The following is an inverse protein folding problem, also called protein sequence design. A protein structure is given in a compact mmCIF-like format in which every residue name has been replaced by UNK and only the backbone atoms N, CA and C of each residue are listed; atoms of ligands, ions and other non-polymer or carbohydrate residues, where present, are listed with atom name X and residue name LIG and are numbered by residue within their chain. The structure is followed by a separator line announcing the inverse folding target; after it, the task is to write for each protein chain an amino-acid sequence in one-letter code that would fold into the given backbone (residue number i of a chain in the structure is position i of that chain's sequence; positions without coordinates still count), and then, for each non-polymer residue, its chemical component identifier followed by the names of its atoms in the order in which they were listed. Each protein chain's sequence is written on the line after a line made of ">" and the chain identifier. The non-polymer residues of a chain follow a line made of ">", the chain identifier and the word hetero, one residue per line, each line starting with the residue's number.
data_IF_434287758610
#
_entry.id   IF_434287758610
#
_cell.length_a   1.000
_cell.length_b   1.000
_cell.length_c   1.000
_cell.angle_alpha   90.00
_cell.angle_beta   90.00
_cell.angle_gamma   90.00
#
_symmetry.space_group_name_H-M   'P 1'
#
loop_
_entity.id
_entity.type
_entity.pdbx_description
1 polymer ?
#
# COMPACT_ATOMS: atom_id res chain seq x y z
N UNK A 1 -17.60 15.52 20.86
CA UNK A 1 -17.28 15.79 19.02
C UNK A 1 -16.09 14.25 18.76
N UNK A 2 -16.79 13.31 18.02
CA UNK A 2 -15.80 12.15 18.06
C UNK A 2 -14.57 12.63 16.42
N UNK A 3 -13.63 12.19 17.27
CA UNK A 3 -12.30 12.09 16.35
C UNK A 3 -12.66 11.38 14.83
N UNK A 4 -13.03 11.96 13.77
CA UNK A 4 -13.30 11.86 12.59
C UNK A 4 -11.46 10.96 12.18
N UNK A 5 -11.57 9.29 11.97
CA UNK A 5 -10.41 9.02 11.78
C UNK A 5 -10.49 8.64 10.12
N UNK A 6 -9.51 10.00 9.66
CA UNK A 6 -9.61 10.70 8.56
C UNK A 6 -7.99 9.60 7.94
N UNK A 7 -8.49 8.33 7.58
CA UNK A 7 -7.39 7.87 6.67
C UNK A 7 -6.51 8.28 5.72
N UNK A 8 -5.44 7.60 5.82
CA UNK A 8 -4.25 8.54 4.87
C UNK A 8 -4.50 8.23 3.78
N UNK A 9 -4.14 9.84 2.87
CA UNK A 9 -5.07 9.84 1.29
C UNK A 9 -4.44 8.45 0.65
N UNK A 10 -5.14 8.72 -0.30
CA UNK A 10 -5.18 7.75 -1.19
C UNK A 10 -3.54 7.72 -2.46
N UNK A 11 -3.02 7.04 -2.79
CA UNK A 11 -1.91 7.47 -3.15
C UNK A 11 -0.93 8.18 -2.60
N UNK A 12 -0.94 8.29 -1.13
CA UNK A 12 0.28 8.65 -0.76
C UNK A 12 1.68 7.85 -0.78
N UNK A 13 2.57 8.19 -1.47
CA UNK A 13 4.15 7.25 -1.48
C UNK A 13 4.49 7.22 -0.35
N UNK A 14 4.50 6.09 0.66
CA UNK A 14 5.12 6.10 1.64
C UNK A 14 6.43 5.77 1.10
N UNK A 15 7.35 6.97 0.82
CA UNK A 15 8.99 6.94 0.56
C UNK A 15 9.67 6.63 1.30
N UNK A 16 9.51 6.83 2.69
CA UNK A 16 10.07 5.88 3.76
C UNK A 16 9.34 4.78 3.97
N UNK A 17 10.09 3.90 4.33
CA UNK A 17 9.05 2.49 5.28
C UNK A 17 10.65 2.64 6.31
N UNK A 18 11.24 2.91 6.88
CA UNK A 18 12.15 2.83 7.77
C UNK A 18 12.33 1.39 8.58
N UNK A 19 11.00 1.18 8.83
CA UNK A 19 11.10 -0.17 9.54
C UNK A 19 10.63 -1.52 8.29
N UNK A 20 10.70 -1.25 7.12
CA UNK A 20 10.97 -2.31 6.26
C UNK A 20 11.99 -2.38 5.58
N UNK A 21 12.82 -0.97 5.63
CA UNK A 21 14.38 -0.86 5.21
C UNK A 21 15.44 -1.54 6.34
N UNK A 22 15.17 -1.37 7.54
CA UNK A 22 15.51 -1.94 8.24
C UNK A 22 15.56 -3.28 8.31
N UNK A 23 14.43 -3.67 7.95
CA UNK A 23 13.97 -5.01 8.52
C UNK A 23 14.65 -6.08 7.11
N UNK A 24 15.09 -5.19 6.32
CA UNK A 24 15.68 -5.78 4.76
C UNK A 24 16.78 -6.12 5.05
N UNK A 25 17.41 -4.68 5.75
CA UNK A 25 19.03 -4.81 6.33
C UNK A 25 19.36 -5.89 7.14
N UNK A 26 18.24 -5.53 8.16
CA UNK A 26 19.00 -7.23 9.26
C UNK A 26 18.57 -8.11 8.26
N UNK A 27 17.73 -8.53 7.66
CA UNK A 27 17.66 -10.18 6.19
C UNK A 27 19.11 -10.08 5.88
N UNK A 28 19.11 -8.99 5.43
CA UNK A 28 20.58 -9.20 4.56
C UNK A 28 21.93 -9.61 5.35
N UNK A 29 21.86 -8.69 6.24
CA UNK A 29 23.47 -8.63 7.23
C UNK A 29 23.54 -10.20 7.97
N UNK A 30 25.33 -10.18 7.89
CA UNK A 30 25.79 -11.05 8.76
C UNK A 30 25.19 -12.51 8.70
N UNK A 31 24.28 -12.79 8.19
CA UNK A 31 24.17 -14.37 7.64
C UNK A 31 22.40 -14.64 6.71
N UNK A 32 23.17 -15.13 5.29
CA UNK A 32 22.25 -15.05 4.14
C UNK A 32 21.03 -16.31 4.57
N UNK A 33 21.34 -17.21 5.39
CA UNK A 33 20.16 -17.91 5.96
C UNK A 33 19.33 -17.28 7.09
N UNK A 34 19.12 -16.41 7.39
CA UNK A 34 18.01 -15.85 8.37
C UNK A 34 16.90 -16.19 7.87
N UNK A 35 16.50 -16.03 6.67
CA UNK A 35 15.12 -16.12 6.12
C UNK A 35 14.66 -17.39 5.67
N UNK A 36 15.81 -18.32 5.25
CA UNK A 36 15.52 -19.84 5.61
C UNK A 36 14.62 -19.90 6.73
N UNK A 37 15.61 -19.59 8.08
CA UNK A 37 14.99 -20.31 9.47
C UNK A 37 13.80 -19.39 9.59
N UNK A 38 13.48 -18.66 9.13
CA UNK A 38 11.98 -17.77 9.33
C UNK A 38 10.94 -18.58 8.71
N UNK A 39 11.25 -19.19 7.40
CA UNK A 39 10.82 -20.00 6.70
C UNK A 39 10.29 -21.48 7.42
N UNK A 40 11.41 -21.90 7.80
CA UNK A 40 11.60 -23.00 8.40
C UNK A 40 10.44 -23.13 9.72
N UNK A 41 10.45 -22.08 10.44
CA UNK A 41 9.58 -21.83 11.73
C UNK A 41 8.36 -21.58 11.23
N UNK A 42 8.03 -20.98 9.79
CA UNK A 42 6.38 -21.08 9.54
C UNK A 42 5.80 -22.34 9.64
N UNK A 43 6.73 -22.51 9.02
CA UNK A 43 6.41 -24.56 8.27
C UNK A 43 5.97 -25.21 9.50
N UNK A 44 6.61 -25.07 10.61
CA UNK A 44 6.86 -26.22 11.82
C UNK A 44 5.58 -25.82 12.47
N UNK A 45 5.01 -24.32 12.53
CA UNK A 45 3.61 -23.64 13.34
C UNK A 45 2.60 -24.39 11.95
N UNK A 46 3.08 -24.17 10.92
CA UNK A 46 1.69 -24.49 10.01
C UNK A 46 1.26 -26.35 9.92
N UNK A 47 2.46 -27.32 10.35
CA UNK A 47 2.28 -28.86 10.97
C UNK A 47 1.94 -28.95 12.22
N UNK A 48 1.69 -27.61 12.95
CA UNK A 48 1.43 -28.03 14.50
C UNK A 48 -0.22 -27.44 14.36
N UNK A 49 -0.59 -26.95 13.19
CA UNK A 49 -2.15 -26.60 13.23
C UNK A 49 -2.45 -25.45 13.16
N UNK A 50 -1.46 -24.48 13.54
CA UNK A 50 -2.05 -22.94 13.06
C UNK A 50 -2.48 -22.74 11.88
N UNK A 51 -3.91 -22.08 11.77
CA UNK A 51 -4.65 -21.66 10.87
C UNK A 51 -4.19 -20.36 9.88
N UNK A 52 -3.33 -19.44 10.71
CA UNK A 52 -2.52 -18.22 9.94
C UNK A 52 -1.27 -18.92 9.50
N UNK A 53 -0.66 -19.35 10.19
CA UNK A 53 0.17 -19.99 9.31
C UNK A 53 0.35 -20.97 8.34
N UNK A 54 -0.98 -22.20 8.47
CA UNK A 54 -1.10 -22.53 6.68
C UNK A 54 -2.05 -21.46 5.64
N UNK A 55 -2.21 -20.62 6.41
CA UNK A 55 -2.79 -19.82 5.23
C UNK A 55 -1.89 -19.02 4.49
N UNK A 56 -0.62 -18.53 5.21
CA UNK A 56 -0.03 -17.51 5.23
C UNK A 56 1.28 -18.54 3.68
N UNK A 57 1.23 -19.78 4.15
CA UNK A 57 2.03 -20.76 3.14
C UNK A 57 0.93 -20.97 1.99
N UNK A 58 0.17 -21.07 2.09
CA UNK A 58 -0.66 -20.87 1.11
C UNK A 58 -0.81 -19.83 -0.20
N UNK A 59 -0.88 -19.31 0.43
CA UNK A 59 -0.51 -17.53 -0.02
C UNK A 59 0.52 -16.69 -0.80
N UNK A 60 1.24 -17.78 -0.47
CA UNK A 60 2.83 -17.71 -1.03
C UNK A 60 3.33 -18.74 -2.29
N UNK A 61 2.47 -19.76 -1.93
CA UNK A 61 2.73 -20.76 -3.02
C UNK A 61 1.65 -20.59 -4.22
N UNK A 62 0.16 -20.79 -4.03
CA UNK A 62 -0.77 -20.53 -4.30
C UNK A 62 -1.48 -19.00 -5.28
N UNK A 63 -0.54 -17.65 -4.24
CA UNK A 63 -1.11 -16.73 -4.34
C UNK A 63 -2.08 -16.30 -3.44
N UNK A 64 -2.15 -14.66 -3.36
CA UNK A 64 -3.61 -14.23 -2.96
C UNK A 64 -4.44 -14.17 -3.43
N UNK A 65 -5.69 -14.28 -3.56
CA UNK A 65 -7.16 -14.11 -3.85
C UNK A 65 -6.66 -12.62 -4.43
N UNK A 66 -7.45 -11.93 -5.24
CA UNK A 66 -7.74 -10.94 -5.49
C UNK A 66 -8.90 -10.48 -4.71
N UNK A 67 -7.98 -9.54 -3.98
CA UNK A 67 -9.54 -8.60 -2.85
C UNK A 67 -10.52 -7.47 -3.91
N UNK A 68 -11.38 -7.84 -4.53
CA UNK A 68 -12.54 -7.16 -5.08
C UNK A 68 -12.97 -6.05 -3.75
N UNK A 69 -12.19 -5.18 -4.49
CA UNK A 69 -13.40 -3.78 -3.60
C UNK A 69 -14.33 -3.66 -4.37
N UNK A 70 -15.42 -3.98 -4.07
CA UNK A 70 -16.96 -3.63 -4.37
C UNK A 70 -16.99 -2.13 -4.20
N UNK A 71 -16.67 -1.26 -5.25
CA UNK A 71 -17.15 -0.01 -5.31
C UNK A 71 -18.97 -0.36 -5.44
N UNK A 72 -19.56 0.41 -4.75
CA UNK A 72 -20.84 0.19 -5.17
C UNK A 72 -21.10 0.72 -6.14
N UNK A 73 -21.45 0.28 -7.54
CA UNK A 73 -21.76 1.31 -9.20
C UNK A 73 -23.18 2.04 -8.70
N UNK A 74 -23.13 3.10 -8.36
CA UNK A 74 -24.79 3.75 -8.35
C UNK A 74 -24.32 4.72 -9.87
N UNK A 75 -25.75 3.77 -10.81
CA UNK A 75 -25.97 4.29 -12.22
C UNK A 75 -26.26 5.75 -12.13
N UNK A 76 -25.52 6.90 -12.94
CA UNK A 76 -25.46 7.84 -13.33
C UNK A 76 -27.04 8.97 -13.19
N UNK A 77 -27.63 7.95 -13.37
CA UNK A 77 -29.15 8.48 -13.67
C UNK A 77 -30.08 7.90 -12.61
N UNK A 78 -29.23 7.53 -11.34
CA UNK A 78 -30.28 7.34 -9.96
C UNK A 78 -29.32 8.34 -9.08
N UNK A 79 -28.60 8.90 -9.45
CA UNK A 79 -28.26 10.00 -8.39
C UNK A 79 -29.01 11.75 -9.06
N UNK A 80 -29.28 12.51 -7.77
CA UNK A 80 -29.82 13.70 -8.49
C UNK A 80 -28.27 14.86 -8.24
N UNK A 81 -28.48 15.97 -9.29
CA UNK A 81 -27.96 16.69 -9.44
C UNK A 81 -27.11 16.96 -7.80
N UNK A 82 -27.90 17.12 -7.10
CA UNK A 82 -27.09 17.50 -5.60
C UNK A 82 -26.42 16.52 -4.65
N UNK A 83 -26.28 15.14 -5.26
CA UNK A 83 -25.66 14.66 -5.15
C UNK A 83 -24.60 13.95 -5.79
N UNK A 84 -24.31 14.01 -7.03
CA UNK A 84 -23.65 14.52 -8.30
C UNK A 84 -22.82 15.15 -7.50
N UNK A 85 -23.09 16.76 -7.06
CA UNK A 85 -22.23 18.64 -6.77
C UNK A 85 -21.77 17.52 -5.38
N UNK A 86 -22.26 16.91 -4.54
CA UNK A 86 -21.46 16.24 -3.41
C UNK A 86 -20.29 15.24 -3.78
N UNK A 87 -20.47 14.11 -5.24
CA UNK A 87 -19.57 13.58 -5.01
C UNK A 87 -18.41 14.38 -6.30
N UNK A 88 -18.62 15.16 -6.86
CA UNK A 88 -18.11 16.06 -7.56
C UNK A 88 -17.26 17.26 -6.63
N UNK A 89 -17.35 17.59 -5.84
CA UNK A 89 -16.84 18.47 -4.22
C UNK A 89 -16.27 17.19 -3.51
N UNK A 90 -16.20 15.86 -3.29
CA UNK A 90 -15.85 15.36 -2.26
C UNK A 90 -14.52 14.51 -3.42
N UNK A 91 -14.58 14.72 -4.74
CA UNK A 91 -13.78 14.15 -6.10
C UNK A 91 -13.23 14.75 -6.89
N UNK A 92 -12.58 15.91 -6.42
CA UNK A 92 -11.94 16.62 -7.10
C UNK A 92 -10.33 16.73 -6.53
N UNK A 93 -9.66 16.27 -6.66
CA UNK A 93 -8.27 15.78 -7.42
C UNK A 93 -7.91 16.55 -8.12
N UNK A 94 -7.86 17.99 -8.46
CA UNK A 94 -8.28 18.67 -9.62
C UNK A 94 -7.00 18.33 -10.62
N UNK A 95 -6.65 18.90 -12.08
CA UNK A 95 -5.20 18.94 -12.73
C UNK A 95 -4.76 20.05 -12.76
N UNK A 96 -4.40 20.44 -11.49
CA UNK A 96 -3.58 21.71 -10.96
C UNK A 96 -2.44 20.77 -10.59
N UNK A 97 -1.76 20.07 -11.75
CA UNK A 97 -0.46 19.82 -12.22
C UNK A 97 0.09 20.66 -12.87
N UNK A 98 0.07 21.78 -12.74
CA UNK A 98 0.67 23.16 -13.24
C UNK A 98 2.07 23.19 -12.83
N UNK A 99 3.00 22.59 -13.82
CA UNK A 99 4.33 22.28 -13.65
C UNK A 99 5.39 22.32 -12.27
N UNK A 100 5.27 21.78 -11.60
CA UNK A 100 6.06 21.61 -10.52
C UNK A 100 7.82 21.00 -11.28
N UNK A 101 7.93 22.23 -11.40
CA UNK A 101 9.56 21.48 -11.93
C UNK A 101 9.96 21.21 -11.10
N UNK A 102 10.45 19.68 -11.81
CA UNK A 102 11.40 18.64 -11.11
C UNK A 102 12.65 19.51 -10.22
N UNK A 103 12.62 19.94 -9.34
CA UNK A 103 14.04 20.88 -8.64
C UNK A 103 14.78 19.57 -8.38
N UNK A 104 15.27 19.06 -9.13
CA UNK A 104 16.84 18.00 -8.99
C UNK A 104 17.82 19.50 -9.11
N UNK A 105 18.90 19.17 -8.47
CA UNK A 105 20.31 19.88 -8.49
C UNK A 105 20.75 20.26 -10.24
N UNK A 106 20.57 21.70 -10.12
CA UNK A 106 21.28 21.76 -11.68
C UNK A 106 22.45 22.42 -11.63
N UNK A 107 23.19 21.30 -12.36
CA UNK A 107 24.63 21.58 -12.37
C UNK A 107 25.02 22.75 -12.99
N UNK A 108 25.85 23.52 -12.23
CA UNK A 108 26.28 24.88 -12.77
C UNK A 108 27.41 24.77 -14.41
N UNK A 109 26.85 25.15 -15.52
CA UNK A 109 28.00 24.70 -17.02
C UNK A 109 28.53 26.11 -16.80
N UNK A 110 29.80 25.75 -16.77
CA UNK A 110 30.82 26.39 -16.91
C UNK A 110 31.73 27.10 -18.29
N UNK A 111 31.37 28.09 -18.13
CA UNK A 111 32.30 28.78 -19.06
C UNK A 111 33.77 28.90 -19.31
#
# INVERSE_FOLDING_TARGET
>A
MEGENMGRPIGSVNREKPFADALRMALRSGNPYRLRGITEKLIEKAEQGDLQAIKEVGDRLDGKCTQTIERGEVSVEALTDAELFAIIRSGSRGPEDETKLICGPVRPIEK
#
